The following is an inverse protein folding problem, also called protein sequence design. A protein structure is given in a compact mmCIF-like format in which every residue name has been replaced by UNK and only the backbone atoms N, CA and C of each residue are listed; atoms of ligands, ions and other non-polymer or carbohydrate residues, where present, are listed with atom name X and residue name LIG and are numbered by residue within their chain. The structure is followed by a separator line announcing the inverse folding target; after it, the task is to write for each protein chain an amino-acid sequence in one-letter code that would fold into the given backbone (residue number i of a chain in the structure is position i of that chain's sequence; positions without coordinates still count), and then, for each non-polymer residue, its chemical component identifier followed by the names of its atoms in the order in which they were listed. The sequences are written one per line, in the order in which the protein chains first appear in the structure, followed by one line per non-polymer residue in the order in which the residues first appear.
data_IF_482734242400
#
_entry.id   IF_482734242400
#
_cell.length_a   1.000
_cell.length_b   1.000
_cell.length_c   1.000
_cell.angle_alpha   90.00
_cell.angle_beta   90.00
_cell.angle_gamma   90.00
#
_symmetry.space_group_name_H-M   'P 1'
#
loop_
_entity.id
_entity.type
_entity.pdbx_description
1 polymer ?
#
# COMPACT_ATOMS: atom_id res chain seq x y z
N UNK A 1 8.35 19.45 -7.05
CA UNK A 1 6.79 19.78 -7.09
C UNK A 1 6.50 21.16 -7.88
N UNK A 2 5.24 20.87 -8.02
CA UNK A 2 4.65 21.46 -9.02
C UNK A 2 3.56 21.90 -8.33
N UNK A 3 3.11 23.42 -9.16
CA UNK A 3 2.14 23.91 -8.69
C UNK A 3 0.25 23.43 -8.75
N UNK A 4 -0.59 23.63 -8.14
CA UNK A 4 -1.60 22.88 -8.00
C UNK A 4 -2.60 23.88 -8.05
N UNK A 5 -2.59 25.16 -8.16
CA UNK A 5 -3.65 26.66 -8.21
C UNK A 5 -2.61 27.15 -7.17
N UNK A 6 -3.21 28.32 -6.73
CA UNK A 6 -2.76 29.70 -5.95
C UNK A 6 -1.90 29.68 -4.95
N UNK A 7 -2.83 28.57 -4.41
CA UNK A 7 -2.73 27.99 -2.80
C UNK A 7 -2.07 26.31 -2.47
N UNK A 8 -2.17 26.34 -3.21
CA UNK A 8 -1.33 24.88 -3.09
C UNK A 8 -0.14 24.24 -3.70
N UNK A 9 0.75 23.34 -2.96
CA UNK A 9 1.63 22.60 -3.67
C UNK A 9 1.37 21.15 -3.95
N UNK A 10 1.91 20.74 -5.08
CA UNK A 10 1.66 19.31 -5.09
C UNK A 10 3.13 18.77 -5.17
N UNK A 11 3.30 17.98 -4.28
CA UNK A 11 4.88 17.32 -4.52
C UNK A 11 4.75 16.16 -4.81
N UNK A 12 5.90 15.66 -5.63
CA UNK A 12 6.02 14.50 -6.49
C UNK A 12 6.72 14.03 -6.03
N UNK A 13 7.11 12.68 -5.38
CA UNK A 13 7.95 11.52 -4.79
C UNK A 13 8.50 10.59 -5.49
N UNK A 14 9.21 9.96 -5.18
CA UNK A 14 10.25 8.76 -6.21
C UNK A 14 9.34 7.17 -6.75
N UNK A 15 8.23 7.45 -5.26
CA UNK A 15 7.48 6.09 -5.11
C UNK A 15 6.45 6.42 -4.22
N UNK A 16 5.87 5.84 -3.59
CA UNK A 16 4.55 5.57 -2.45
C UNK A 16 5.31 5.48 -1.30
N UNK A 17 6.88 4.78 -0.97
CA UNK A 17 7.09 4.30 0.22
C UNK A 17 7.66 5.83 0.43
N UNK A 18 8.37 6.70 -0.09
CA UNK A 18 8.69 7.89 -0.24
C UNK A 18 7.61 8.65 0.01
N UNK A 19 6.48 8.61 -0.72
CA UNK A 19 5.43 9.49 -0.30
C UNK A 19 4.62 9.70 1.02
N UNK A 20 4.50 8.27 1.92
CA UNK A 20 4.49 7.79 3.01
C UNK A 20 5.55 8.53 4.18
N UNK A 21 6.58 8.44 3.35
CA UNK A 21 7.80 9.26 4.61
C UNK A 21 7.24 10.49 4.49
N UNK A 22 7.21 11.08 3.47
CA UNK A 22 7.36 12.82 3.61
C UNK A 22 5.85 13.36 3.62
N UNK A 23 4.57 11.94 4.14
CA UNK A 23 3.91 12.56 4.64
C UNK A 23 3.64 12.17 6.16
N UNK A 24 4.07 11.46 7.12
CA UNK A 24 4.78 11.01 7.87
C UNK A 24 5.53 12.26 8.69
N UNK A 25 6.40 12.77 8.09
CA UNK A 25 7.14 13.80 8.42
C UNK A 25 6.69 15.33 8.58
N UNK A 26 5.71 15.68 7.57
CA UNK A 26 4.94 16.76 7.40
C UNK A 26 3.88 16.34 8.68
N UNK A 27 3.01 15.57 8.94
CA UNK A 27 2.36 15.46 10.17
C UNK A 27 3.89 15.86 11.23
N UNK A 28 4.08 15.36 11.37
CA UNK A 28 5.61 14.98 12.95
C UNK A 28 5.77 16.44 12.98
N UNK A 29 6.06 17.03 12.07
CA UNK A 29 6.41 19.07 11.80
C UNK A 29 5.36 19.77 12.12
N UNK A 30 3.76 19.64 11.26
CA UNK A 30 2.75 19.93 12.44
C UNK A 30 2.25 20.30 13.59
N UNK A 31 2.85 18.83 13.95
CA UNK A 31 2.57 18.54 15.53
C UNK A 31 3.56 19.11 16.25
N UNK A 32 4.79 19.62 15.76
CA UNK A 32 5.40 20.53 16.34
C UNK A 32 5.87 21.90 15.93
N UNK A 33 4.82 22.44 15.15
CA UNK A 33 4.78 23.68 14.79
C UNK A 33 5.64 24.26 14.07
N UNK A 34 6.36 23.13 13.30
CA UNK A 34 7.43 23.28 12.49
C UNK A 34 7.28 23.61 11.19
N UNK A 35 5.98 22.98 10.58
CA UNK A 35 5.24 23.26 9.33
C UNK A 35 4.33 24.92 9.21
N UNK A 36 4.61 25.43 7.91
CA UNK A 36 3.89 26.83 7.92
C UNK A 36 2.40 26.31 7.85
N UNK A 37 1.50 27.08 8.25
CA UNK A 37 0.08 26.61 9.04
C UNK A 37 -0.21 26.51 6.85
N UNK A 38 -0.80 24.80 7.03
CA UNK A 38 -1.21 24.31 5.83
C UNK A 38 -2.59 24.01 6.10
N UNK A 39 -3.99 24.09 5.39
CA UNK A 39 -4.85 23.48 5.82
C UNK A 39 -5.00 22.06 6.15
N UNK A 40 -4.60 21.76 4.53
CA UNK A 40 -5.43 19.83 4.21
C UNK A 40 -3.80 19.46 3.82
N UNK A 41 -3.31 18.63 4.04
CA UNK A 41 -2.14 17.65 3.48
C UNK A 41 -2.72 16.11 2.82
N UNK A 42 -2.74 15.79 2.16
CA UNK A 42 -3.39 14.66 1.60
C UNK A 42 -2.80 13.90 0.56
N UNK A 43 -2.13 12.48 0.94
CA UNK A 43 -1.13 11.72 0.42
C UNK A 43 -2.07 10.92 -0.68
N UNK A 44 -1.20 10.57 -1.78
CA UNK A 44 -1.18 9.84 -2.84
C UNK A 44 -0.33 8.89 -3.04
N UNK A 45 -0.80 7.92 -4.27
CA UNK A 45 0.27 6.71 -4.77
C UNK A 45 1.77 7.40 -4.32
N UNK A 46 2.56 8.92 -5.26
CA UNK A 46 3.38 8.75 -5.31
C UNK A 46 3.63 10.17 -4.62
N UNK A 47 2.22 11.42 -4.82
CA UNK A 47 2.45 12.37 -4.75
C UNK A 47 1.91 12.98 -2.82
N UNK A 48 2.31 14.35 -2.48
CA UNK A 48 1.48 15.03 -1.04
C UNK A 48 0.96 16.35 -1.54
N UNK A 49 0.06 16.51 -1.31
CA UNK A 49 -0.66 17.94 -1.91
C UNK A 49 -0.63 18.23 -0.52
N UNK A 50 -0.50 19.89 -0.56
CA UNK A 50 -0.53 20.62 0.31
C UNK A 50 -1.29 21.58 0.13
N UNK A 51 -2.51 21.69 0.67
CA UNK A 51 -3.55 22.47 0.21
C UNK A 51 -3.97 23.57 1.25
N UNK A 52 -4.25 24.96 1.09
CA UNK A 52 -4.82 26.52 1.84
C UNK A 52 -3.38 26.07 2.11
N UNK A 53 -2.26 26.78 1.86
CA UNK A 53 -1.04 27.36 2.29
C UNK A 53 -0.77 28.83 3.08
N UNK A 54 -1.25 29.07 4.11
CA UNK A 54 -1.76 30.35 4.75
C UNK A 54 -1.01 31.80 4.01
N UNK A 55 0.36 31.59 3.89
CA UNK A 55 0.96 32.71 3.29
C UNK A 55 1.07 32.52 2.18
N UNK A 56 -0.36 34.15 1.81
CA UNK A 56 -0.82 34.19 0.32
C UNK A 56 0.63 35.42 0.03
N UNK A 57 1.87 35.82 0.26
CA UNK A 57 2.73 36.98 -0.03
C UNK A 57 3.64 36.52 -1.33
N UNK A 58 3.90 36.89 -1.93
CA UNK A 58 4.86 36.74 -3.34
C UNK A 58 5.56 35.83 -3.30
N UNK A 59 5.88 34.63 -4.01
CA UNK A 59 6.76 33.72 -3.91
C UNK A 59 7.00 32.81 -2.29
N UNK A 60 5.83 32.98 -1.95
CA UNK A 60 5.58 32.07 -0.61
C UNK A 60 5.62 31.00 -0.89
N UNK A 61 4.91 29.91 -1.69
CA UNK A 61 4.68 28.49 -2.56
C UNK A 61 6.14 28.37 -3.21
N UNK A 62 7.42 29.06 -3.46
CA UNK A 62 8.38 28.49 -3.99
C UNK A 62 9.19 28.90 -2.99
N UNK A 63 9.20 29.80 -1.53
CA UNK A 63 10.00 29.58 -0.11
C UNK A 63 9.68 28.28 -0.05
N UNK A 64 8.37 27.59 0.18
CA UNK A 64 8.11 26.19 1.21
C UNK A 64 8.45 25.83 0.24
N UNK A 65 8.23 25.21 -0.74
CA UNK A 65 8.93 24.26 -2.02
C UNK A 65 10.30 24.07 -1.79
N UNK A 66 10.85 25.24 -1.62
CA UNK A 66 12.59 25.46 -1.32
C UNK A 66 12.66 24.66 -0.19
N UNK A 67 12.16 25.22 1.27
CA UNK A 67 12.27 24.38 2.47
C UNK A 67 12.28 23.13 2.43
N UNK A 68 11.17 22.53 1.96
CA UNK A 68 10.33 21.04 1.85
C UNK A 68 11.67 20.46 1.15
N UNK A 69 11.92 20.66 -0.15
CA UNK A 69 13.24 20.30 -0.48
C UNK A 69 14.67 19.71 -0.10
N UNK A 70 14.87 20.93 1.21
CA UNK A 70 16.36 20.71 1.98
C UNK A 70 15.59 19.36 2.97
N UNK A 71 14.32 19.01 3.48
CA UNK A 71 14.29 18.29 4.29
C UNK A 71 15.02 17.10 4.09
N UNK A 72 15.64 16.36 4.98
CA UNK A 72 16.09 14.86 5.45
C UNK A 72 14.45 14.13 6.04
N UNK A 73 13.86 13.26 4.93
CA UNK A 73 12.84 12.70 5.37
C UNK A 73 13.23 11.51 5.49
N UNK A 74 13.49 10.66 6.72
CA UNK A 74 13.78 8.94 7.45
C UNK A 74 12.85 8.24 6.69
N UNK A 75 13.02 6.94 6.58
CA UNK A 75 11.73 5.78 6.19
C UNK A 75 11.20 5.85 7.40
N UNK A 76 9.64 5.53 7.15
CA UNK A 76 8.84 5.41 8.39
C UNK A 76 9.30 3.93 8.91
N UNK A 77 9.02 3.71 10.17
CA UNK A 77 9.58 2.73 10.78
C UNK A 77 8.15 1.96 11.00
N UNK A 78 8.18 0.56 10.13
CA UNK A 78 7.53 -0.52 10.22
C UNK A 78 7.26 -0.75 12.14
N UNK A 79 7.50 -0.59 12.54
CA UNK A 79 7.62 -1.26 13.88
C UNK A 79 6.63 -0.61 14.57
N UNK A 80 5.09 -0.64 15.11
CA UNK A 80 4.74 -0.30 16.38
C UNK A 80 3.12 0.10 16.10
N UNK A 81 2.32 0.05 16.88
CA UNK A 81 1.02 -0.26 17.44
C UNK A 81 0.15 -1.23 16.95
N UNK A 82 -0.75 -1.59 17.37
CA UNK A 82 -1.70 -2.93 17.44
C UNK A 82 -2.50 -2.96 15.84
N UNK A 83 -2.70 -3.94 15.39
CA UNK A 83 -3.29 -3.78 13.79
C UNK A 83 -4.95 -3.86 13.85
N UNK A 84 -5.39 -2.59 13.20
CA UNK A 84 -6.61 -3.06 13.03
C UNK A 84 -7.01 -3.90 12.48
N UNK A 85 -7.80 -5.06 13.12
CA UNK A 85 -8.64 -5.89 12.29
C UNK A 85 -9.58 -5.72 11.75
N UNK A 86 -9.49 -6.59 10.26
CA UNK A 86 -10.80 -6.25 9.12
C UNK A 86 -11.23 -7.54 8.78
N UNK A 87 -12.41 -8.17 9.58
CA UNK A 87 -13.21 -9.50 9.38
C UNK A 87 -13.40 -9.44 8.14
N UNK A 88 -13.22 -10.62 7.36
CA UNK A 88 -12.82 -11.10 5.60
C UNK A 88 -13.95 -12.47 5.84
N UNK A 89 -15.36 -12.18 5.07
CA UNK A 89 -15.34 -13.25 4.29
C UNK A 89 -14.97 -13.83 2.98
N UNK A 90 -14.15 -14.71 2.86
CA UNK A 90 -13.39 -14.77 1.41
C UNK A 90 -14.23 -15.28 0.62
N UNK A 91 -15.18 -14.83 -0.53
CA UNK A 91 -16.50 -15.32 -0.74
C UNK A 91 -16.49 -14.32 -2.69
N UNK A 92 -14.97 -13.98 -2.51
CA UNK A 92 -15.69 -13.08 -3.58
C UNK A 92 -15.29 -13.74 -5.12
N UNK A 93 -15.89 -13.20 -6.32
CA UNK A 93 -16.37 -13.50 -7.48
C UNK A 93 -15.13 -13.56 -8.45
N UNK A 94 -13.88 -12.80 -8.25
CA UNK A 94 -12.67 -12.85 -8.61
C UNK A 94 -11.78 -13.50 -7.73
N UNK A 95 -11.96 -14.42 -7.02
CA UNK A 95 -11.29 -15.54 -6.20
C UNK A 95 -10.22 -16.44 -7.38
N UNK A 96 -10.98 -17.23 -8.33
CA UNK A 96 -10.23 -17.95 -9.30
C UNK A 96 -9.68 -17.68 -9.96
N UNK A 97 -9.50 -16.33 -10.36
CA UNK A 97 -9.02 -15.56 -11.22
C UNK A 97 -7.70 -14.90 -10.84
N UNK A 98 -7.91 -14.73 -9.32
CA UNK A 98 -6.72 -14.12 -8.38
C UNK A 98 -5.99 -15.52 -8.14
N UNK A 99 -6.45 -16.46 -7.97
CA UNK A 99 -6.03 -17.97 -7.36
C UNK A 99 -4.66 -18.05 -8.84
N UNK A 100 -5.63 -18.00 -9.82
CA UNK A 100 -4.94 -18.18 -10.96
C UNK A 100 -3.73 -17.63 -11.36
N UNK A 101 -3.58 -16.31 -11.47
CA UNK A 101 -2.52 -15.08 -11.60
C UNK A 101 -1.66 -15.64 -10.48
N UNK A 102 -1.89 -16.15 -9.26
CA UNK A 102 -0.67 -16.19 -7.73
C UNK A 102 -0.48 -17.98 -8.29
N UNK A 103 -0.78 -18.92 -9.12
CA UNK A 103 -0.67 -19.72 -9.22
C UNK A 103 -1.08 -21.06 -8.10
N UNK A 104 -1.78 -20.99 -6.88
CA UNK A 104 -2.18 -21.34 -6.02
C UNK A 104 -3.89 -21.79 -6.26
N UNK A 105 -4.10 -22.67 -5.01
CA UNK A 105 -5.43 -22.81 -4.64
C UNK A 105 -6.65 -21.62 -4.24
N UNK A 106 -7.52 -21.62 -4.72
CA UNK A 106 -8.86 -20.46 -4.65
C UNK A 106 -8.89 -19.87 -2.67
N UNK A 107 -8.92 -21.58 -1.90
CA UNK A 107 -8.64 -21.59 -0.80
C UNK A 107 -7.22 -20.81 0.06
N UNK A 108 -6.19 -20.77 -0.71
CA UNK A 108 -4.93 -20.48 -0.49
C UNK A 108 -4.95 -19.05 -0.25
N UNK A 109 -5.75 -18.06 -1.45
CA UNK A 109 -5.85 -16.92 -2.06
C UNK A 109 -6.35 -16.02 -0.42
N UNK A 110 -7.02 -16.78 0.35
CA UNK A 110 -7.11 -15.96 1.50
C UNK A 110 -6.47 -15.94 2.47
N UNK A 111 -5.88 -17.37 2.72
CA UNK A 111 -4.57 -17.66 3.42
C UNK A 111 -3.61 -16.57 3.44
N UNK A 112 -2.86 -16.06 2.06
CA UNK A 112 -2.07 -15.43 1.75
C UNK A 112 -2.15 -13.87 1.89
N UNK A 113 -3.69 -13.71 1.39
CA UNK A 113 -3.72 -12.20 2.13
C UNK A 113 -4.02 -11.88 3.27
N UNK A 114 -4.79 -13.00 4.06
CA UNK A 114 -4.66 -12.18 5.74
C UNK A 114 -3.12 -12.89 6.40
N UNK A 115 -2.21 -13.36 6.31
CA UNK A 115 -1.08 -13.57 6.31
C UNK A 115 -0.03 -12.03 6.39
N UNK A 116 -0.49 -11.38 5.08
CA UNK A 116 0.40 -10.35 4.82
C UNK A 116 -0.37 -9.16 5.86
N UNK A 117 1.29 -8.50 5.89
CA UNK A 117 0.94 -7.58 7.33
C UNK A 117 0.91 -6.14 6.03
N UNK A 118 -0.29 -5.41 6.01
CA UNK A 118 -1.01 -3.95 5.56
C UNK A 118 -0.56 -3.03 6.59
N UNK A 119 -0.35 -1.77 5.41
CA UNK A 119 -0.58 -0.86 5.80
C UNK A 119 -1.17 0.24 5.36
N UNK A 120 -1.93 1.19 5.46
CA UNK A 120 -2.78 2.29 4.89
C UNK A 120 -1.37 3.08 4.32
N UNK A 121 -1.11 2.71 3.20
CA UNK A 121 -0.75 4.29 2.07
C UNK A 121 -0.92 5.73 2.21
N UNK A 122 -2.28 5.70 1.52
CA UNK A 122 -3.15 7.05 1.90
C UNK A 122 -4.34 6.51 1.42
N UNK A 123 -5.72 7.71 1.89
CA UNK A 123 -6.83 7.55 1.97
C UNK A 123 -7.63 8.26 0.47
N UNK A 124 -8.52 7.74 0.18
CA UNK A 124 -8.94 9.00 -0.85
C UNK A 124 -10.52 8.06 -1.92
N UNK A 125 -11.09 8.43 -2.79
CA UNK A 125 -12.01 7.88 -3.77
C UNK A 125 -13.27 7.83 -2.98
N UNK A 126 -13.36 7.87 -1.65
CA UNK A 126 -14.94 7.67 -1.13
C UNK A 126 -14.03 7.62 0.83
N UNK A 127 -15.14 8.90 1.32
CA UNK A 127 -14.67 8.43 2.79
C UNK A 127 -14.58 7.10 3.22
N UNK A 128 -13.85 6.87 4.14
CA UNK A 128 -13.63 5.20 4.65
C UNK A 128 -12.61 4.58 3.87
N UNK A 129 -12.30 4.73 2.29
CA UNK A 129 -11.41 4.20 1.79
C UNK A 129 -9.86 4.18 1.82
N UNK A 130 -9.48 2.90 2.13
CA UNK A 130 -7.99 2.86 2.46
C UNK A 130 -7.49 2.37 1.28
N UNK A 131 -6.44 2.69 1.03
CA UNK A 131 -5.24 1.74 0.02
C UNK A 131 -4.67 1.67 0.44
N UNK A 132 -4.55 -0.06 0.22
CA UNK A 132 -3.61 -0.85 1.82
C UNK A 132 -2.31 -1.35 0.54
N UNK A 133 -1.21 -1.33 1.21
CA UNK A 133 0.11 -1.73 0.63
C UNK A 133 0.54 -2.55 1.43
N UNK A 134 1.62 -3.52 1.06
CA UNK A 134 2.09 -4.43 2.05
C UNK A 134 2.42 -6.17 1.35
N UNK A 135 1.48 -5.84 -0.02
CA UNK A 135 1.36 -7.21 -0.86
C UNK A 135 2.33 -7.06 -1.59
N UNK A 136 3.32 -8.97 -1.12
CA UNK A 136 4.75 -8.87 -1.90
C UNK A 136 4.36 -8.93 -3.52
N UNK A 137 5.69 -8.53 -4.17
CA UNK A 137 5.34 -8.03 -5.91
C UNK A 137 5.05 -9.01 -6.90
N UNK A 138 5.18 -10.31 -6.21
CA UNK A 138 5.08 -11.24 -7.53
C UNK A 138 3.15 -12.20 -6.83
N UNK A 139 2.63 -11.06 -5.81
CA UNK A 139 0.89 -11.39 -5.77
C UNK A 139 0.56 -10.07 -6.00
N UNK A 140 0.68 -9.14 -6.98
CA UNK A 140 0.37 -8.05 -7.54
C UNK A 140 -0.54 -8.85 -8.50
N UNK A 141 -1.85 -7.99 -8.59
CA UNK A 141 -2.51 -8.16 -9.66
C UNK A 141 -3.47 -7.15 -10.49
N UNK A 142 -3.18 -7.27 -11.98
CA UNK A 142 -3.59 -5.95 -12.35
C UNK A 142 -5.13 -6.35 -12.06
N UNK A 143 -5.65 -4.56 -12.77
CA UNK A 143 -6.69 -3.92 -12.39
C UNK A 143 -7.77 -5.13 -13.73
N UNK A 144 -9.46 -5.06 -13.32
CA UNK A 144 -10.18 -6.00 -14.40
C UNK A 144 -9.95 -4.89 -16.08
N UNK A 145 -9.94 -5.68 -17.12
CA UNK A 145 -9.96 -4.46 -18.40
C UNK A 145 -11.35 -3.90 -18.63
N UNK A 146 -12.08 -4.57 -17.72
CA UNK A 146 -13.68 -4.05 -17.77
C UNK A 146 -13.98 -3.87 -16.64
N UNK A 147 -14.43 -2.42 -15.69
CA UNK A 147 -14.68 -1.65 -14.39
C UNK A 147 -16.27 -2.43 -14.28
N UNK A 148 -16.43 -2.88 -13.41
CA UNK A 148 -17.92 -3.20 -12.54
C UNK A 148 -18.40 -1.47 -12.52
N UNK A 149 -19.84 -1.69 -13.29
CA UNK A 149 -20.88 -0.70 -12.58
C UNK A 149 -20.64 -0.26 -11.18
N UNK A 150 -20.99 -1.31 -10.54
CA UNK A 150 -21.19 -2.05 -9.28
C UNK A 150 -20.71 -2.57 -8.38
N UNK A 151 -19.79 -2.55 -7.30
CA UNK A 151 -19.39 -2.91 -6.62
C UNK A 151 -19.84 -2.63 -5.67
N UNK A 152 -20.34 -3.79 -4.21
CA UNK A 152 -21.00 -3.69 -3.40
C UNK A 152 -20.53 -3.09 -1.99
N UNK A 153 -21.28 -2.94 -1.36
CA UNK A 153 -20.40 -2.13 0.08
C UNK A 153 -19.61 -3.22 0.41
N UNK A 154 -18.51 -3.26 1.30
CA UNK A 154 -17.81 -4.35 1.70
C UNK A 154 -17.64 -4.79 1.14
N UNK A 155 -17.02 -4.82 -0.14
CA UNK A 155 -16.08 -5.96 -1.00
C UNK A 155 -14.92 -5.42 -0.35
N UNK A 156 -14.14 -6.99 -0.17
CA UNK A 156 -12.51 -6.80 -0.22
C UNK A 156 -12.05 -6.67 -1.51
N UNK A 157 -11.09 -6.12 -2.05
CA UNK A 157 -10.31 -6.15 -3.37
C UNK A 157 -9.13 -6.03 -3.57
N UNK A 158 -8.14 -6.40 -4.59
CA UNK A 158 -6.76 -6.10 -4.89
C UNK A 158 -6.45 -5.28 -6.20
N UNK A 159 -5.58 -4.35 -6.57
CA UNK A 159 -5.44 -4.58 -7.59
C UNK A 159 -4.21 -3.61 -7.30
N UNK A 160 -2.85 -3.53 -8.31
CA UNK A 160 -1.48 -3.36 -8.45
C UNK A 160 -1.05 -3.98 -6.79
N UNK A 161 -0.19 -3.17 -6.30
CA UNK A 161 0.38 -3.19 -5.14
C UNK A 161 -0.60 -3.33 -4.39
N UNK A 162 -1.83 -2.76 -4.26
CA UNK A 162 -3.04 -2.81 -3.29
C UNK A 162 -3.90 -3.56 -3.06
N UNK A 163 -4.37 -3.56 -1.35
CA UNK A 163 -5.84 -4.33 -1.38
C UNK A 163 -6.42 -3.11 -0.89
N UNK A 164 -7.86 -3.17 -0.70
CA UNK A 164 -8.54 -2.21 0.07
C UNK A 164 -10.29 -2.67 0.36
N UNK A 165 -11.40 -1.92 1.14
CA UNK A 165 -12.32 -2.00 1.38
C UNK A 165 -13.35 -1.16 0.78
N UNK A 166 -14.06 -1.46 -0.12
CA UNK A 166 -14.94 -0.30 -0.54
C UNK A 166 -16.25 -0.20 0.56
N UNK A 167 -15.86 1.53 1.02
CA UNK A 167 -16.96 1.17 2.28
C UNK A 167 -18.56 1.45 1.93
N UNK A 168 -18.79 2.10 0.43
CA UNK A 168 -20.03 1.81 0.31
C UNK A 168 -20.06 1.84 -1.59
N UNK A 169 -21.33 1.24 -2.01
CA UNK A 169 -21.39 0.69 -3.51
C UNK A 169 -20.84 2.06 -4.46
N UNK A 170 -20.15 1.67 -5.26
CA UNK A 170 -19.54 2.27 -6.26
C UNK A 170 -19.12 1.63 -7.30
N UNK A 171 -19.12 2.20 -9.00
CA UNK A 171 -17.92 1.45 -10.12
C UNK A 171 -16.73 1.18 -9.40
N UNK A 172 -16.13 -0.03 -10.35
CA UNK A 172 -14.88 -0.27 -9.66
C UNK A 172 -14.38 -1.77 -10.60
N UNK A 173 -12.82 -1.29 -11.20
CA UNK A 173 -12.36 -2.45 -11.20
C UNK A 173 -11.15 -3.25 -10.91
N UNK A 174 -11.24 -3.41 -9.61
CA UNK A 174 -10.66 -3.90 -8.91
C UNK A 174 -10.99 -5.30 -8.76
N UNK A 175 -10.35 -6.58 -8.82
CA UNK A 175 -10.23 -7.61 -8.37
C UNK A 175 -11.29 -8.08 -6.77
N UNK A 176 -12.23 -8.39 -6.52
CA UNK A 176 -13.05 -8.84 -5.69
C UNK A 176 -12.64 -10.17 -5.44
N UNK A 177 -12.19 -10.45 -3.62
CA UNK A 177 -11.89 -11.33 -3.48
C UNK A 177 -12.30 -11.83 -2.16
N UNK A 178 -13.30 -11.14 -1.43
CA UNK A 178 -14.31 -11.77 -0.70
C UNK A 178 -15.03 -10.29 0.11
N UNK A 179 -15.33 -10.36 1.27
CA UNK A 179 -16.38 -8.68 1.77
C UNK A 179 -16.25 -8.76 2.85
N UNK A 180 -16.38 -7.50 3.64
CA UNK A 180 -15.88 -7.38 5.24
C UNK A 180 -17.52 -7.35 5.41
N UNK A 181 -17.88 -8.10 6.39
CA UNK A 181 -19.72 -7.89 6.69
C UNK A 181 -19.99 -6.85 7.16
N UNK A 182 -19.50 -5.95 7.92
CA UNK A 182 -19.63 -4.63 8.41
C UNK A 182 -18.90 -3.40 8.09
N UNK A 183 -18.97 -3.10 7.00
CA UNK A 183 -18.49 -1.80 6.06
C UNK A 183 -18.54 -0.38 6.61
N UNK A 184 -20.06 -0.35 7.86
CA UNK A 184 -20.05 1.00 8.36
C UNK A 184 -19.10 1.41 9.07
N UNK A 185 -18.47 0.38 9.84
CA UNK A 185 -17.34 0.81 10.76
C UNK A 185 -15.82 1.46 10.31
N UNK A 186 -15.68 0.97 8.63
CA UNK A 186 -14.55 2.11 8.53
C UNK A 186 -14.91 3.88 8.39
N UNK A 187 -15.69 4.33 8.40
CA UNK A 187 -16.19 5.23 8.82
C UNK A 187 -17.41 5.49 9.71
N UNK A 188 -17.34 6.33 10.69
CA UNK A 188 -18.12 6.71 11.92
C UNK A 188 -17.97 8.34 11.86
N UNK A 189 -18.96 8.65 11.55
CA UNK A 189 -18.80 10.35 11.79
C UNK A 189 -19.25 10.71 13.01
N UNK A 190 -19.46 9.59 14.19
CA UNK A 190 -19.63 10.32 15.76
C UNK A 190 -18.07 9.85 16.40
N UNK A 191 -17.47 9.10 15.62
CA UNK A 191 -16.39 8.92 16.12
C UNK A 191 -14.88 9.84 15.76
N UNK A 192 -14.30 10.24 16.96
CA UNK A 192 -12.23 10.61 16.67
C UNK A 192 -11.74 9.71 16.40
N UNK A 193 -11.11 9.14 15.16
CA UNK A 193 -10.96 9.94 14.31
C UNK A 193 -11.89 9.28 13.21
N UNK A 194 -13.03 9.56 12.72
CA UNK A 194 -14.50 9.00 11.92
C UNK A 194 -13.51 8.37 11.20
N UNK A 195 -12.57 8.30 10.40
CA UNK A 195 -12.21 7.36 9.41
C UNK A 195 -11.74 5.95 10.60
N UNK A 196 -11.88 5.14 10.00
CA UNK A 196 -11.05 3.63 10.56
C UNK A 196 -9.28 3.77 10.38
N UNK A 197 -9.55 3.86 8.46
CA UNK A 197 -8.06 3.23 8.26
C UNK A 197 -7.93 5.33 7.66
N UNK A 198 -6.69 5.33 8.72
CA UNK A 198 -5.89 6.38 8.75
C UNK A 198 -4.58 6.34 7.69
N UNK A 199 -3.92 7.30 7.32
CA UNK A 199 -2.80 6.45 6.68
C UNK A 199 -1.80 6.63 7.45
N UNK A 200 -0.50 5.25 7.53
CA UNK A 200 -0.46 4.87 8.46
C UNK A 200 -0.65 3.84 8.82
N UNK A 201 -1.92 3.87 9.24
CA UNK A 201 -2.32 2.34 10.00
C UNK A 201 -2.07 1.48 9.80
N UNK A 202 -1.95 0.39 10.62
CA UNK A 202 -1.73 -0.80 10.24
C UNK A 202 -2.75 -1.62 10.47
N UNK A 203 -2.63 -2.45 9.36
CA UNK A 203 -3.97 -3.76 9.31
C UNK A 203 -3.53 -4.92 9.15
N UNK A 204 -4.67 -5.64 9.81
CA UNK A 204 -4.52 -7.11 9.69
C UNK A 204 -6.02 -7.94 8.93
N UNK A 205 -6.27 -8.42 8.05
CA UNK A 205 -7.68 -8.96 7.88
C UNK A 205 -7.60 -10.29 8.48
N UNK A 206 -8.88 -10.44 8.79
CA UNK A 206 -8.90 -12.23 9.73
C UNK A 206 -9.85 -12.58 8.89
N UNK A 207 -9.57 -13.77 8.36
CA UNK A 207 -10.83 -14.51 7.95
C UNK A 207 -11.59 -14.86 9.05
N UNK A 208 -13.38 -14.92 8.81
CA UNK A 208 -14.06 -15.08 9.65
C UNK A 208 -14.98 -15.99 8.44
N UNK A 209 -15.68 -17.25 9.05
CA UNK A 209 -15.97 -18.34 8.26
C UNK A 209 -17.75 -17.70 7.80
N UNK A 210 -18.28 -18.44 6.86
CA UNK A 210 -19.99 -18.27 6.53
C UNK A 210 -20.81 -19.02 7.59
N UNK A 211 -20.99 -17.91 9.18
CA UNK A 211 -21.69 -18.12 10.04
C UNK A 211 -21.11 -17.80 11.36
N UNK A 212 -20.39 -17.01 11.94
CA UNK A 212 -19.88 -16.47 12.94
C UNK A 212 -19.95 -14.84 13.77
N UNK A 213 -21.37 -15.22 14.11
CA UNK A 213 -21.44 -14.21 15.27
C UNK A 213 -20.90 -14.79 16.22
N UNK A 214 -19.92 -13.81 17.34
CA UNK A 214 -19.23 -13.95 18.54
C UNK A 214 -19.53 -15.08 19.27
N UNK A 215 -18.24 -16.16 18.90
CA UNK A 215 -18.02 -17.57 19.50
C UNK A 215 -17.39 -16.99 20.46
N UNK A 216 -17.95 -16.25 22.09
CA UNK A 216 -17.52 -16.69 23.09
C UNK A 216 -17.75 -17.96 23.46
N UNK A 217 -16.65 -18.72 23.12
CA UNK A 217 -16.50 -20.30 22.68
C UNK A 217 -15.41 -20.40 24.12
N UNK A 218 -15.20 -21.03 25.42
CA UNK A 218 -14.90 -21.89 26.22
C UNK A 218 -13.99 -22.53 26.03
N UNK A 219 -12.39 -22.14 26.60
CA UNK A 219 -11.58 -23.36 27.05
C UNK A 219 -12.16 -24.29 27.19
N UNK A 220 -11.92 -25.58 26.67
CA UNK A 220 -12.48 -27.23 26.82
C UNK A 220 -11.61 -27.34 28.13
N UNK A 221 -11.69 -27.25 29.31
CA UNK A 221 -11.42 -27.96 30.34
C UNK A 221 -10.52 -29.60 29.98
N UNK A 222 -9.49 -29.63 30.57
CA UNK A 222 -8.78 -31.33 30.75
C UNK A 222 -9.85 -31.83 31.40
N UNK A 223 -10.59 -32.56 30.26
CA UNK A 223 -11.62 -33.87 31.38
C UNK A 223 -10.74 -34.75 31.91
N UNK A 224 -10.15 -34.63 33.29
CA UNK A 224 -9.50 -35.69 33.88
C UNK A 224 -9.74 -36.94 33.39
N UNK A 225 -8.37 -37.61 33.50
CA UNK A 225 -8.24 -39.31 33.20
C UNK A 225 -7.28 -39.19 34.42
N UNK A 226 -8.01 -40.11 35.34
CA UNK A 226 -7.92 -41.00 36.52
C UNK A 226 -6.85 -41.73 36.39
N UNK A 227 -5.92 -41.02 37.34
CA UNK A 227 -4.92 -42.47 37.03
C UNK A 227 -4.65 -43.68 37.94
N UNK A 228 -4.06 -44.81 37.41
CA UNK A 228 -3.59 -45.69 38.41
C UNK A 228 -2.25 -45.53 38.89
N UNK A 229 -1.71 -45.49 40.50
CA UNK A 229 -0.38 -45.17 40.49
C UNK A 229 0.44 -46.44 40.54
N UNK A 230 1.82 -45.80 40.02
CA UNK A 230 2.71 -46.97 40.02
C UNK A 230 3.76 -46.29 41.61
N UNK A 231 4.00 -47.92 42.02
CA UNK A 231 4.69 -48.26 42.87
C UNK A 231 6.16 -47.90 42.28
N UNK A 232 6.69 -47.01 43.06
CA UNK A 232 8.35 -47.38 43.62
C UNK A 232 9.76 -47.80 42.51
N UNK A 233 10.71 -47.19 42.17
CA UNK A 233 12.11 -47.65 42.61
C UNK A 233 13.08 -46.49 41.38
N UNK A 234 14.05 -46.16 41.91
CA UNK A 234 15.38 -45.74 40.91
C UNK A 234 15.99 -45.51 40.01
N UNK A 235 16.55 -44.41 40.44
CA UNK A 235 17.86 -44.00 39.32
C UNK A 235 19.03 -44.52 39.32
N UNK A 236 20.35 -44.42 39.04
CA UNK A 236 20.56 -43.76 37.79
C UNK A 236 21.17 -44.40 36.60
N UNK A 237 22.45 -43.85 35.91
CA UNK A 237 22.86 -42.36 35.52
C UNK A 237 23.42 -42.27 34.13
N UNK A 238 23.85 -40.98 34.37
CA UNK A 238 24.26 -39.84 32.90
C UNK A 238 25.28 -40.73 31.89
N UNK A 239 24.96 -40.06 31.03
CA UNK A 239 26.46 -39.23 30.47
C UNK A 239 26.27 -38.88 29.29
N UNK A 240 27.73 -37.98 29.32
CA UNK A 240 28.07 -36.74 28.34
C UNK A 240 28.96 -37.56 27.55
N UNK A 241 28.95 -36.41 25.96
CA UNK A 241 29.94 -35.75 25.69
C UNK A 241 29.78 -35.90 24.12
N UNK A 242 30.80 -34.69 23.33
CA UNK A 242 30.16 -34.05 21.97
C UNK A 242 30.55 -34.86 20.89
N UNK A 243 30.83 -33.96 19.15
CA UNK A 243 31.86 -34.02 18.37
C UNK A 243 31.40 -32.57 17.42
N UNK A 244 32.87 -32.46 17.58
CA UNK A 244 33.30 -31.07 17.46
C UNK A 244 34.46 -31.43 15.92
N UNK A 245 34.45 -30.71 14.81
CA UNK A 245 35.89 -30.50 13.69
C UNK A 245 35.29 -31.42 12.46
N UNK A 246 35.88 -31.21 11.16
CA UNK A 246 37.03 -30.23 10.73
C UNK A 246 36.47 -29.87 9.56
N UNK A 247 37.26 -28.65 9.20
CA UNK A 247 37.36 -28.13 7.70
C UNK A 247 38.26 -29.01 7.21
N UNK A 248 38.05 -28.98 5.72
CA UNK A 248 39.14 -29.56 4.58
C UNK A 248 39.02 -28.14 3.56
N UNK A 249 39.64 -27.55 2.96
CA UNK A 249 40.29 -26.62 1.80
C UNK A 249 40.50 -27.52 0.45
N UNK A 250 40.04 -27.30 -0.67
CA UNK A 250 41.10 -27.62 -1.77
C UNK A 250 40.55 -26.28 -2.73
N UNK A 251 41.49 -25.77 -3.56
CA UNK A 251 42.03 -25.70 -4.83
C UNK A 251 40.96 -25.37 -5.99
N UNK A 252 40.92 -24.22 -6.22
CA UNK A 252 41.62 -23.72 -7.21
C UNK A 252 41.51 -23.69 -8.75
N UNK A 253 40.50 -23.19 -9.51
CA UNK A 253 41.06 -22.48 -10.89
C UNK A 253 40.99 -23.17 -12.37
N UNK A 254 40.79 -22.56 -13.70
CA UNK A 254 40.99 -21.28 -13.88
C UNK A 254 39.68 -20.95 -15.22
N UNK A 255 40.02 -19.49 -15.73
CA UNK A 255 39.59 -19.34 -17.10
C UNK A 255 38.36 -19.22 -17.59
N UNK A 256 37.76 -17.56 -18.12
CA UNK A 256 38.88 -16.44 -18.76
C UNK A 256 37.70 -15.51 -18.93
N UNK A 257 38.71 -14.59 -18.80
CA UNK A 257 38.24 -13.17 -19.52
C UNK A 257 38.26 -13.01 -20.91
N UNK A 258 38.10 -11.91 -22.06
CA UNK A 258 37.10 -10.65 -21.38
C UNK A 258 36.38 -9.91 -22.75
N UNK A 259 35.63 -9.05 -22.34
CA UNK A 259 35.86 -7.73 -23.38
C UNK A 259 34.12 -7.45 -24.10
N UNK A 260 33.81 -6.35 -24.34
CA UNK A 260 32.55 -5.53 -24.31
C UNK A 260 32.31 -5.10 -25.56
N UNK A 261 31.25 -5.10 -26.25
CA UNK A 261 30.31 -3.91 -27.03
C UNK A 261 29.00 -3.50 -26.83
N UNK A 262 28.77 -2.03 -26.75
CA UNK A 262 28.92 -1.26 -27.57
C UNK A 262 27.55 -0.63 -27.45
N UNK A 263 27.55 1.07 -27.08
CA UNK A 263 26.26 1.42 -27.41
C UNK A 263 26.56 2.53 -28.55
N UNK A 264 25.82 3.50 -29.30
CA UNK A 264 24.48 2.94 -29.97
C UNK A 264 24.59 3.98 -31.19
N UNK A 265 23.73 3.75 -32.09
CA UNK A 265 23.67 4.27 -33.65
C UNK A 265 22.05 5.04 -33.61
N UNK A 266 22.34 6.62 -34.24
CA UNK A 266 20.72 6.86 -33.87
C UNK A 266 19.81 6.88 -35.75
N UNK A 267 18.77 6.11 -35.71
CA UNK A 267 17.98 6.82 -36.86
C UNK A 267 17.56 7.62 -36.66
N UNK A 268 17.24 8.49 -38.03
CA UNK A 268 17.25 9.92 -38.68
C UNK A 268 15.69 9.71 -38.48
N UNK A 269 15.36 11.10 -38.53
CA UNK A 269 13.37 11.61 -38.43
C UNK A 269 13.52 11.52 -39.72
N UNK A 270 11.80 11.40 -40.41
CA UNK A 270 11.90 12.72 -41.26
C UNK A 270 11.75 14.04 -41.63
N UNK A 271 11.86 15.01 -42.29
CA UNK A 271 11.73 16.32 -42.76
C UNK A 271 10.15 16.76 -42.63
N UNK A 272 9.81 18.16 -42.30
CA UNK A 272 8.64 18.85 -42.13
C UNK A 272 8.00 19.03 -43.26
N UNK A 273 6.82 19.02 -43.38
CA UNK A 273 5.70 19.37 -44.48
C UNK A 273 5.65 20.96 -44.59
N UNK A 274 6.18 21.85 -45.73
CA UNK A 274 5.21 23.29 -45.72
C UNK A 274 4.17 23.35 -45.62
N UNK A 275 3.53 24.77 -45.11
CA UNK A 275 2.82 25.02 -44.87
C UNK A 275 1.76 25.75 -45.68
N UNK A 276 0.81 26.12 -45.20
CA UNK A 276 -0.10 27.16 -46.73
C UNK A 276 -0.26 28.11 -46.64
N UNK A 277 0.20 29.23 -47.57
CA UNK A 277 -0.03 30.69 -47.89
C UNK A 277 -0.31 31.32 -47.75
N UNK A 278 -1.07 32.47 -46.83
CA UNK A 278 -1.90 33.09 -46.34
C UNK A 278 -2.82 34.17 -47.47
N UNK A 279 -3.78 34.16 -47.27
CA UNK A 279 -4.43 35.05 -49.14
C UNK A 279 -4.49 36.28 -48.44
N UNK A 280 -4.10 37.14 -49.63
CA UNK A 280 -3.78 38.55 -49.86
C UNK A 280 -4.56 39.89 -49.60
N UNK A 281 -4.64 40.45 -48.87
CA UNK A 281 -4.73 41.85 -48.82
C UNK A 281 -5.79 42.50 -50.07
N UNK A 282 -6.58 43.01 -49.99
CA UNK A 282 -7.79 44.01 -50.48
C UNK A 282 -7.99 45.00 -50.05
N UNK A 283 -8.30 46.42 -50.93
CA UNK A 283 -7.93 47.40 -50.58
C UNK A 283 -8.85 48.45 -49.37
N UNK A 284 -8.81 49.25 -49.02
CA UNK A 284 -8.31 50.18 -47.75
C UNK A 284 -9.14 51.89 -48.93
N UNK A 285 -10.09 51.54 -49.01
CA UNK A 285 -10.65 52.78 -50.02
C UNK A 285 -11.61 53.88 -48.50
N UNK A 286 -11.16 55.13 -48.44
CA UNK A 286 -11.58 55.68 -47.19
C UNK A 286 -12.73 56.74 -47.81
N UNK A 287 -13.56 56.81 -46.74
CA UNK A 287 -14.18 58.32 -46.39
C UNK A 287 -14.85 58.51 -44.81
#
# INVERSE_FOLDING_TARGET
MLAAGPHALLVELADGEHAEAFHAELIRRRERGELPAVRDIVPAARTVLLDGIADRGPGARDRLARDLASWRVEPVSRAGGDPVEIPVVYDGPDLDAVAALWGVGADEVGALHSRTAFRVAFCGFAPGFGYLAGLPERLHVPRRTTPRTRVPAGAVALAGPYTGVYPRPSPGGWQLIGRMPDPAALWDPAREPAALLGPGTPVRFVPVGEGGGPHAGAVPEPRGRTAPAPLGGAAPPTETTPYAGAAHQTEATPHAGPTPHAGPTPHAGPTPHAGPTPPAAGPRAGA
#
